data_IF_216331009296
#
_entry.id   IF_216331009296
#
_cell.length_a   1.000
_cell.length_b   1.000
_cell.length_c   1.000
_cell.angle_alpha   90.00
_cell.angle_beta   90.00
_cell.angle_gamma   90.00
#
_symmetry.space_group_name_H-M   'P 1'
#
loop_
_entity.id
_entity.type
_entity.pdbx_description
1 polymer ?
#
# COMPACT_ATOMS: atom_id res chain seq x y z
N UNK A 1 6.51 6.20 -3.39
CA UNK A 1 7.03 6.42 -1.91
C UNK A 1 6.15 5.32 -0.91
N UNK A 2 6.61 4.28 -0.18
CA UNK A 2 6.03 3.65 0.35
C UNK A 2 6.94 4.13 2.28
N UNK A 3 5.92 3.46 3.42
CA UNK A 3 6.01 3.53 4.57
C UNK A 3 5.78 2.04 5.14
N UNK A 4 7.18 1.29 5.43
CA UNK A 4 7.26 0.18 5.83
C UNK A 4 6.70 0.28 7.34
N UNK A 5 5.40 -0.45 7.88
CA UNK A 5 4.63 -0.49 9.35
C UNK A 5 3.82 0.79 9.11
N UNK A 6 3.04 0.72 8.66
CA UNK A 6 1.95 2.14 7.88
C UNK A 6 0.91 2.17 8.76
N UNK A 7 0.62 3.46 9.52
CA UNK A 7 -0.38 3.73 10.72
C UNK A 7 -2.22 3.17 9.93
N UNK A 8 -2.28 3.39 9.01
CA UNK A 8 -3.68 2.72 8.05
C UNK A 8 -3.43 2.34 6.90
N UNK A 9 -4.54 1.49 6.00
CA UNK A 9 -4.40 1.29 4.79
C UNK A 9 -4.54 2.30 3.79
N UNK A 10 -4.46 3.77 4.42
CA UNK A 10 -4.72 5.29 3.42
C UNK A 10 -3.60 5.96 3.89
N UNK A 11 -2.66 5.53 4.36
CA UNK A 11 -0.77 6.77 4.87
C UNK A 11 -0.69 7.05 3.09
N UNK A 12 -0.97 6.64 2.52
CA UNK A 12 -0.33 7.49 0.73
C UNK A 12 -1.62 8.82 0.52
N UNK A 13 -2.44 8.80 0.56
CA UNK A 13 -4.16 9.90 0.60
C UNK A 13 -3.38 10.49 2.19
N UNK A 14 -3.61 9.89 3.31
CA UNK A 14 -3.29 10.57 4.04
C UNK A 14 -2.30 12.06 4.66
N UNK A 15 -0.90 11.21 4.03
CA UNK A 15 0.12 12.27 4.06
C UNK A 15 0.41 12.73 2.54
N UNK A 16 -0.54 12.51 1.68
CA UNK A 16 -0.42 13.00 0.13
C UNK A 16 0.79 13.39 -0.44
N UNK A 17 1.16 11.36 -0.91
CA UNK A 17 2.09 10.89 -1.48
C UNK A 17 1.70 9.97 -1.91
N UNK A 18 2.26 9.73 -3.65
CA UNK A 18 2.23 8.40 -4.39
C UNK A 18 2.52 7.36 -4.00
N UNK A 19 1.61 6.19 -3.35
CA UNK A 19 1.57 5.25 -2.78
C UNK A 19 0.65 3.80 -3.37
N UNK A 20 1.47 3.13 -2.97
CA UNK A 20 0.53 1.42 -3.29
C UNK A 20 -0.80 1.31 -1.97
N UNK A 21 -0.40 1.62 -0.71
CA UNK A 21 -1.40 1.22 -0.25
C UNK A 21 -2.69 1.62 -0.32
N UNK A 22 -4.09 0.89 -0.65
CA UNK A 22 -4.94 1.73 -0.43
C UNK A 22 -6.45 1.24 0.39
N UNK A 23 -7.35 1.34 0.81
CA UNK A 23 -8.21 0.73 1.27
C UNK A 23 -9.43 1.75 0.63
N UNK A 24 -10.48 1.02 -0.12
CA UNK A 24 -11.42 1.99 -0.44
C UNK A 24 -12.92 1.02 -0.64
N UNK A 25 -13.74 1.26 0.00
CA UNK A 25 -15.25 0.30 -0.25
C UNK A 25 -15.61 0.22 -1.53
N UNK A 26 -15.02 1.17 -2.62
CA UNK A 26 -15.51 1.06 -4.27
C UNK A 26 -14.25 0.39 -4.72
N UNK A 27 -12.95 -0.14 -3.95
CA UNK A 27 -12.42 -0.93 -5.12
C UNK A 27 -12.75 -2.03 -5.40
N UNK A 28 -12.35 -2.10 -6.97
CA UNK A 28 -12.34 -3.47 -7.43
C UNK A 28 -12.00 -4.71 -7.08
N UNK A 29 -12.62 -5.25 -7.21
CA UNK A 29 -11.58 -7.15 -6.69
C UNK A 29 -10.90 -7.41 -7.22
N UNK A 30 -10.63 -7.09 -8.16
CA UNK A 30 -9.32 -7.75 -9.05
C UNK A 30 -8.02 -7.65 -9.10
N UNK A 31 -7.73 -6.25 -8.90
CA UNK A 31 -6.69 -5.68 -8.35
C UNK A 31 -6.54 -6.26 -6.77
N UNK A 32 -7.31 -6.09 -6.14
CA UNK A 32 -7.05 -7.07 -4.92
C UNK A 32 -6.91 -8.06 -4.61
N UNK A 33 -7.22 -9.10 -5.61
CA UNK A 33 -6.71 -9.95 -5.93
C UNK A 33 -5.63 -10.20 -6.27
N UNK A 34 -5.05 -9.71 -7.53
CA UNK A 34 -3.52 -9.90 -8.06
C UNK A 34 -2.87 -9.27 -7.09
N UNK A 35 -2.65 -7.94 -6.02
CA UNK A 35 -1.94 -7.95 -5.38
C UNK A 35 -1.88 -8.91 -3.99
N UNK A 36 -2.26 -9.43 -3.52
CA UNK A 36 -2.61 -10.54 -2.84
C UNK A 36 -2.16 -11.76 -3.24
N UNK A 37 -2.30 -12.00 -4.44
CA UNK A 37 -1.32 -13.15 -5.46
C UNK A 37 -0.02 -12.73 -5.52
N UNK A 38 0.31 -11.16 -5.56
CA UNK A 38 1.65 -11.02 -5.58
C UNK A 38 2.53 -10.82 -4.41
N UNK A 39 1.82 -11.04 -3.16
CA UNK A 39 2.62 -11.36 -1.66
C UNK A 39 2.30 -10.40 -0.98
N UNK A 40 1.26 -8.94 -1.32
CA UNK A 40 1.12 -7.92 -0.64
C UNK A 40 -0.15 -8.02 0.39
N UNK A 41 -0.26 -7.91 1.23
CA UNK A 41 -1.26 -7.98 2.69
C UNK A 41 -2.79 -7.37 1.79
N UNK A 42 -3.84 -8.08 2.30
CA UNK A 42 -4.79 -8.12 1.39
C UNK A 42 -5.79 -8.50 2.63
N UNK A 43 -7.10 -7.65 2.50
CA UNK A 43 -8.47 -8.01 2.99
C UNK A 43 -9.38 -9.24 1.97
N UNK A 44 -8.88 -9.26 1.38
CA UNK A 44 -9.77 -10.19 0.17
C UNK A 44 -10.55 -9.71 -0.22
N UNK A 45 -10.96 -8.22 -0.18
CA UNK A 45 -13.12 -7.90 -0.64
C UNK A 45 -11.75 -6.52 -1.23
N UNK A 46 -11.36 -5.22 -0.79
CA UNK A 46 -11.89 -4.18 -0.77
C UNK A 46 -10.20 -3.00 -0.48
N UNK A 47 -8.70 -4.07 -0.06
CA UNK A 47 -8.41 -3.04 0.29
C UNK A 47 -6.39 -4.22 -0.11
N UNK A 48 -5.42 -3.55 0.00
CA UNK A 48 -4.06 -3.53 0.08
C UNK A 48 -3.17 -2.97 0.37
N UNK A 49 -1.84 -3.31 0.90
CA UNK A 49 -1.45 -3.12 2.08
C UNK A 49 0.46 -3.02 1.02
N UNK A 50 1.24 -1.99 1.61
CA UNK A 50 2.35 -2.38 0.92
C UNK A 50 3.07 -3.79 1.77
N UNK A 51 2.76 -3.85 3.06
CA UNK A 51 3.41 -5.00 4.18
C UNK A 51 3.17 -6.14 2.85
N UNK A 52 4.25 -6.89 3.12
CA UNK A 52 4.78 -7.96 1.65
C UNK A 52 4.87 -7.80 0.33
N UNK A 53 5.81 -6.39 0.12
CA UNK A 53 6.64 -6.38 -0.78
C UNK A 53 7.57 -6.97 -0.75
N UNK A 54 8.40 -7.34 -2.31
CA UNK A 54 9.47 -7.50 -2.83
C UNK A 54 10.45 -6.17 -3.44
N UNK A 55 11.70 -6.42 -3.68
CA UNK A 55 12.48 -5.21 -4.72
C UNK A 55 12.10 -5.58 -5.62
N UNK A 56 11.54 -6.78 -6.22
CA UNK A 56 10.72 -6.65 -7.67
C UNK A 56 9.58 -6.31 -7.13
N UNK A 57 8.78 -5.84 -6.82
CA UNK A 57 7.35 -5.01 -6.83
C UNK A 57 7.71 -3.80 -6.73
N UNK A 58 8.85 -3.77 -5.42
CA UNK A 58 8.91 -1.84 -5.77
C UNK A 58 9.58 -1.26 -6.89
N UNK A 59 10.06 -2.06 -7.54
CA UNK A 59 10.47 -1.56 -8.56
C UNK A 59 9.57 -1.57 -10.32
N UNK A 60 8.63 -2.80 -9.84
CA UNK A 60 7.57 -2.56 -11.20
C UNK A 60 6.57 -1.51 -10.76
N UNK A 61 6.31 -1.40 -9.36
CA UNK A 61 5.29 -0.45 -9.09
C UNK A 61 5.77 1.12 -8.65
N UNK A 62 7.44 1.22 -8.72
CA UNK A 62 7.73 2.57 -9.12
C UNK A 62 7.97 3.01 -7.59
N UNK A 63 7.84 2.53 -6.73
CA UNK A 63 8.56 2.64 -5.57
C UNK A 63 9.75 3.10 -4.97
N UNK A 64 10.43 4.23 -4.91
CA UNK A 64 11.61 4.60 -5.24
C UNK A 64 12.75 4.35 -3.86
N UNK A 65 11.55 5.41 -3.30
CA UNK A 65 11.85 5.78 -2.03
C UNK A 65 10.47 4.15 -0.42
N UNK A 66 11.34 3.99 0.38
CA UNK A 66 10.82 3.23 1.49
C UNK A 66 11.29 4.21 2.78
N UNK A 67 10.13 4.65 3.71
CA UNK A 67 10.31 5.30 4.50
C UNK A 67 9.81 4.06 5.42
N UNK A 68 11.08 3.86 6.78
CA UNK A 68 11.37 3.22 8.24
C UNK A 68 10.83 3.46 9.49
N UNK A 69 9.84 3.86 9.79
CA UNK A 69 9.75 4.58 10.85
C UNK A 69 9.87 3.58 12.70
N UNK A 70 10.33 2.56 12.37
CA UNK A 70 11.36 1.78 13.44
C UNK A 70 12.69 1.37 12.21
N UNK A 71 13.53 1.32 12.92
CA UNK A 71 14.77 0.49 11.87
C UNK A 71 14.58 -0.84 11.99
N UNK A 72 14.62 -0.97 10.51
CA UNK A 72 14.34 -2.74 9.90
C UNK A 72 15.34 -3.49 11.09
N UNK A 73 14.99 -4.60 10.94
CA UNK A 73 15.69 -5.79 11.84
C UNK A 73 16.14 -7.02 11.07
N UNK A 74 16.95 -6.16 9.60
CA UNK A 74 17.18 -6.81 8.55
C UNK A 74 18.39 -5.97 7.75
N UNK A 75 19.76 -6.01 7.24
CA UNK A 75 20.80 -5.83 7.18
C UNK A 75 20.36 -5.81 5.50
N UNK A 76 19.56 -4.74 4.62
CA UNK A 76 19.32 -4.18 3.26
C UNK A 76 20.62 -3.50 2.57
N UNK A 77 21.63 -4.31 1.45
CA UNK A 77 22.36 -3.90 1.02
C UNK A 77 21.82 -3.40 -0.41
N UNK A 78 21.09 -3.52 -0.82
CA UNK A 78 20.36 -3.24 -2.23
C UNK A 78 19.54 -1.95 -2.38
N UNK A 79 19.20 -1.62 -0.87
CA UNK A 79 18.62 0.04 -0.96
C UNK A 79 19.36 0.76 -0.59
N UNK A 80 19.65 1.94 -1.20
CA UNK A 80 20.81 3.01 0.09
C UNK A 80 20.32 3.49 0.98
N UNK A 81 20.69 3.70 2.25
CA UNK A 81 20.40 4.27 3.22
C UNK A 81 20.37 5.80 2.56
N UNK A 82 19.23 6.75 2.76
CA UNK A 82 19.83 8.15 2.17
C UNK A 82 19.23 9.34 3.29
N UNK A 83 19.06 8.49 4.28
CA UNK A 83 18.24 9.81 5.42
C UNK A 83 18.61 8.29 6.57
N UNK A 84 19.29 8.57 7.44
CA UNK A 84 18.92 7.94 9.38
C UNK A 84 19.11 9.38 10.36
N UNK A 85 17.67 9.46 11.39
CA UNK A 85 17.66 10.17 12.46
C UNK A 85 17.54 9.77 13.71
N UNK A 86 17.39 8.21 13.86
CA UNK A 86 17.46 7.80 14.70
C UNK A 86 16.29 7.37 14.98
N UNK A 87 14.87 7.99 14.29
CA UNK A 87 13.76 7.64 14.43
C UNK A 87 12.97 7.28 13.35
N UNK A 88 13.53 7.98 12.58
CA UNK A 88 13.46 7.49 10.69
C UNK A 88 14.14 7.21 9.86
N UNK A 89 14.54 6.19 8.89
CA UNK A 89 15.65 5.61 8.31
C UNK A 89 14.16 5.87 6.67
N UNK A 90 15.59 6.49 5.88
CA UNK A 90 14.90 6.33 4.08
C UNK A 90 16.36 5.47 3.41
N UNK A 91 15.44 4.75 2.53
CA UNK A 91 16.10 3.65 2.23
C UNK A 91 15.67 4.12 0.53
N UNK A 92 16.49 4.27 -0.46
CA UNK A 92 16.50 4.61 -2.00
C UNK A 92 16.37 3.33 -2.23
N UNK A 93 15.21 2.70 -3.55
CA UNK A 93 15.74 1.51 -4.64
C UNK A 93 15.98 2.31 -5.79
N UNK A 94 17.58 1.43 -5.88
CA UNK A 94 17.85 2.07 -7.31
C UNK A 94 17.25 1.54 -8.39
N UNK A 95 16.65 -0.12 -8.25
CA UNK A 95 15.89 -0.16 -9.50
C UNK A 95 14.30 -0.10 -9.46
N UNK A 96 14.40 1.29 -10.12
CA UNK A 96 13.10 1.62 -10.06
C UNK A 96 12.23 1.47 -12.05
N UNK A 97 11.07 1.00 -12.18
CA UNK A 97 10.24 1.32 -13.16
C UNK A 97 9.77 2.53 -13.50
N UNK A 98 9.49 3.19 -14.88
CA UNK A 98 8.48 4.13 -14.82
C UNK A 98 6.92 3.74 -14.89
N UNK A 99 6.00 4.58 -14.64
CA UNK A 99 4.74 4.20 -14.25
C UNK A 99 3.75 3.41 -15.51
N UNK A 100 4.81 3.49 -17.30
CA UNK A 100 4.38 2.37 -18.18
C UNK A 100 5.60 2.24 -18.84
N UNK A 101 5.91 0.92 -19.18
CA UNK A 101 6.88 0.48 -20.19
C UNK A 101 6.41 -0.47 -21.38
N UNK A 102 7.38 -0.48 -22.21
CA UNK A 102 6.73 -1.86 -23.03
C UNK A 102 7.28 -2.89 -22.57
N UNK A 103 5.79 -4.12 -22.67
CA UNK A 103 6.29 -5.59 -22.36
C UNK A 103 5.87 -6.22 -23.40
N UNK A 104 6.60 -7.31 -23.44
CA UNK A 104 5.95 -8.22 -24.70
C UNK A 104 5.02 -9.27 -24.67
N UNK A 105 4.16 -8.95 -25.68
CA UNK A 105 2.63 -9.53 -26.15
C UNK A 105 2.19 -10.90 -25.24
N UNK A 106 2.46 -11.10 -24.82
CA UNK A 106 2.35 -12.61 -23.60
C UNK A 106 2.35 -12.28 -22.61
N UNK A 107 2.41 -10.70 -22.17
CA UNK A 107 1.99 -10.25 -21.08
C UNK A 107 0.11 -10.24 -20.55
N UNK A 108 -0.33 -10.09 -21.61
CA UNK A 108 -1.68 -10.41 -21.79
C UNK A 108 -2.32 -11.66 -21.11
N UNK A 109 -1.29 -12.76 -21.53
CA UNK A 109 -2.07 -14.01 -21.29
C UNK A 109 -1.40 -14.51 -20.03
N UNK A 110 -1.04 -13.60 -19.17
CA UNK A 110 -0.65 -13.73 -17.75
C UNK A 110 -1.38 -14.05 -16.77
N UNK A 111 -1.41 -14.31 -15.92
CA UNK A 111 -2.78 -14.77 -14.66
C UNK A 111 -2.25 -15.46 -13.57
N UNK A 112 -2.30 -14.63 -12.33
CA UNK A 112 -1.78 -15.15 -11.24
C UNK A 112 -2.25 -16.22 -10.05
N UNK A 113 -1.66 -16.95 -9.52
CA UNK A 113 -2.20 -18.14 -8.81
C UNK A 113 -2.05 -18.46 -7.41
N UNK A 114 -3.49 -18.69 -6.68
CA UNK A 114 -3.05 -18.40 -5.08
C UNK A 114 -1.94 -18.95 -4.76
N UNK A 115 -1.20 -18.73 -3.70
CA UNK A 115 -0.74 -19.30 -2.55
C UNK A 115 1.33 -19.78 -3.46
N UNK A 116 1.49 -18.81 -3.87
CA UNK A 116 2.39 -19.69 -5.36
C UNK A 116 3.11 -18.02 -5.94
N UNK A 117 3.72 -17.03 -4.58
CA UNK A 117 3.68 -15.63 -4.63
C UNK A 117 5.62 -15.29 -5.78
N UNK A 118 6.15 -16.18 -5.32
CA UNK A 118 7.50 -15.78 -6.03
C UNK A 118 7.25 -16.43 -7.13
N UNK A 119 6.76 -17.90 -7.37
CA UNK A 119 6.00 -18.40 -9.02
C UNK A 119 5.63 -17.36 -10.22
N UNK A 120 4.28 -16.43 -9.20
CA UNK A 120 3.91 -15.55 -9.67
C UNK A 120 4.49 -14.59 -10.00
N UNK A 121 5.43 -13.83 -9.32
CA UNK A 121 6.67 -12.89 -9.82
C UNK A 121 7.80 -13.09 -10.97
N UNK A 122 7.58 -14.64 -10.32
CA UNK A 122 8.66 -15.01 -12.19
C UNK A 122 8.11 -14.90 -13.38
N UNK A 123 6.99 -15.86 -12.79
CA UNK A 123 5.99 -15.24 -14.25
C UNK A 123 5.65 -14.73 -14.67
N UNK A 124 5.58 -13.17 -14.24
CA UNK A 124 4.81 -12.41 -13.91
C UNK A 124 6.44 -11.60 -15.10
N UNK A 125 7.55 -11.30 -14.24
CA UNK A 125 8.69 -10.80 -14.98
C UNK A 125 8.77 -11.55 -16.27
N UNK A 126 8.75 -12.51 -16.44
CA UNK A 126 9.20 -13.42 -17.62
C UNK A 126 8.10 -13.17 -19.05
N UNK A 127 6.94 -12.92 -18.16
CA UNK A 127 5.93 -12.59 -19.42
C UNK A 127 5.69 -11.17 -20.04
N UNK A 128 6.49 -9.91 -18.79
CA UNK A 128 6.92 -9.06 -19.55
C UNK A 128 8.41 -8.96 -20.56
N UNK A 129 9.22 -9.86 -20.06
CA UNK A 129 10.29 -9.98 -20.57
C UNK A 129 10.61 -11.63 -21.10
N UNK A 130 11.05 -12.11 -21.85
CA UNK A 130 11.21 -13.43 -22.04
C UNK A 130 12.00 -14.01 -22.14
N UNK A 131 13.31 -12.70 -21.93
CA UNK A 131 15.18 -13.07 -21.86
C UNK A 131 14.87 -13.35 -20.28
N UNK A 132 13.91 -13.17 -19.65
CA UNK A 132 14.89 -13.60 -18.52
C UNK A 132 14.52 -15.36 -18.02
N UNK A 133 15.55 -14.97 -16.71
CA UNK A 133 14.84 -16.74 -16.30
C UNK A 133 13.99 -16.04 -14.63
N UNK A 134 14.61 -17.03 -13.53
CA UNK A 134 13.86 -16.68 -12.69
C UNK A 134 14.49 -15.38 -11.91
N UNK A 135 13.73 -14.17 -11.06
CA UNK A 135 13.80 -13.79 -9.95
C UNK A 135 13.98 -13.93 -8.80
N UNK A 136 13.11 -14.84 -8.74
CA UNK A 136 13.64 -15.77 -7.26
C UNK A 136 13.99 -17.28 -7.52
N UNK A 137 14.68 -17.51 -6.80
CA UNK A 137 14.98 -19.05 -6.41
C UNK A 137 14.34 -19.94 -5.41
N UNK A 138 13.16 -20.54 -5.40
CA UNK A 138 13.24 -21.34 -4.11
C UNK A 138 14.15 -22.10 -3.37
N UNK A 139 14.62 -22.36 -2.13
CA UNK A 139 14.90 -23.17 -1.47
C UNK A 139 14.38 -24.19 -0.73
N UNK A 140 15.42 -25.36 -0.61
CA UNK A 140 14.75 -26.18 -0.02
C UNK A 140 14.95 -25.79 1.46
N UNK A 141 13.67 -26.39 2.46
CA UNK A 141 13.40 -25.95 4.01
C UNK A 141 13.44 -27.60 4.46
N UNK A 142 13.78 -27.80 5.34
CA UNK A 142 13.95 -29.09 6.15
C UNK A 142 13.41 -29.04 7.34
N UNK A 143 12.38 -30.12 7.63
CA UNK A 143 11.93 -30.00 9.04
C UNK A 143 12.65 -31.18 9.59
N UNK A 144 12.89 -30.31 10.94
CA UNK A 144 14.23 -31.08 12.21
C UNK A 144 12.76 -32.00 13.04
N UNK A 145 11.79 -31.84 12.79
CA UNK A 145 10.48 -32.28 13.79
C UNK A 145 10.40 -33.64 13.32
N UNK A 146 10.31 -33.65 11.91
CA UNK A 146 10.16 -34.85 11.32
C UNK A 146 10.93 -36.54 11.78
N UNK A 147 9.87 -37.47 11.61
CA UNK A 147 10.84 -38.96 12.15
C UNK A 147 11.80 -39.21 11.02
N UNK A 148 12.85 -39.66 11.78
CA UNK A 148 13.81 -39.88 11.02
C UNK A 148 13.71 -40.90 9.89
N UNK A 149 13.81 -40.83 8.40
CA UNK A 149 13.40 -41.73 7.97
C UNK A 149 12.27 -41.25 6.45
N UNK A 150 11.39 -40.18 7.47
CA UNK A 150 10.40 -39.63 6.36
C UNK A 150 11.20 -38.37 5.45
N UNK A 151 12.03 -38.94 5.15
CA UNK A 151 12.27 -37.30 4.18
C UNK A 151 11.50 -37.13 3.30
N UNK A 152 11.26 -35.80 3.88
CA UNK A 152 10.16 -34.77 2.82
C UNK A 152 11.46 -35.00 1.38
N UNK A 153 10.06 -35.67 0.28
CA UNK A 153 10.51 -34.91 -0.75
C UNK A 153 11.05 -33.83 -1.26
N UNK A 154 12.02 -33.23 -2.03
CA UNK A 154 12.61 -31.72 -2.41
C UNK A 154 11.04 -31.29 -2.99
N UNK A 155 11.29 -30.38 -1.89
CA UNK A 155 10.00 -29.37 -2.88
C UNK A 155 8.89 -29.05 -1.67
N UNK A 156 8.93 -29.76 -0.85
CA UNK A 156 7.77 -29.66 0.01
C UNK A 156 7.32 -28.52 0.88
N UNK A 157 6.66 -27.57 0.09
CA UNK A 157 6.30 -26.33 0.95
C UNK A 157 5.33 -26.64 1.97
N UNK A 158 4.87 -27.45 2.55
CA UNK A 158 3.77 -28.15 3.77
C UNK A 158 4.70 -28.48 4.71
N UNK A 159 4.26 -27.68 6.05
CA UNK A 159 4.90 -28.09 6.74
C UNK A 159 3.84 -28.43 8.18
N UNK A 160 3.50 -29.92 8.51
CA UNK A 160 2.82 -30.44 9.66
C UNK A 160 3.03 -29.95 11.41
N UNK A 161 2.38 -29.39 11.80
CA UNK A 161 2.86 -29.18 13.34
C UNK A 161 1.89 -30.25 14.10
N UNK A 162 1.99 -30.92 15.41
CA UNK A 162 1.13 -31.47 16.20
C UNK A 162 1.57 -31.29 17.62
N UNK A 163 0.92 -30.77 18.76
CA UNK A 163 1.12 -31.24 20.16
C UNK A 163 0.63 -32.44 20.43
N UNK A 164 2.07 -32.67 21.88
CA UNK A 164 1.13 -34.11 22.74
C UNK A 164 0.44 -34.08 23.43
N UNK A 165 0.42 -32.53 24.15
CA UNK A 165 -0.75 -32.92 25.38
C UNK A 165 -1.48 -31.41 24.54
N UNK A 166 -2.48 -30.85 24.92
CA UNK A 166 -3.59 -29.95 24.15
C UNK A 166 -3.29 -28.64 25.29
N UNK A 167 -2.44 -28.63 25.87
CA UNK A 167 -1.95 -27.61 26.87
C UNK A 167 -0.67 -27.21 26.28
N UNK A 168 0.46 -27.65 25.88
CA UNK A 168 1.57 -27.86 25.72
C UNK A 168 1.45 -26.49 24.87
N UNK A 169 2.71 -25.81 24.27
CA UNK A 169 3.13 -25.30 23.25
C UNK A 169 3.71 -26.25 22.36
N UNK A 170 3.63 -25.83 21.38
CA UNK A 170 4.84 -26.48 19.92
C UNK A 170 5.46 -25.36 19.74
N UNK A 171 6.46 -25.68 19.18
CA UNK A 171 7.78 -24.78 18.26
C UNK A 171 8.13 -26.07 16.95
N UNK A 172 7.88 -25.30 15.94
CA UNK A 172 8.03 -26.31 14.82
C UNK A 172 9.88 -25.70 14.29
N UNK A 173 10.41 -26.54 14.29
CA UNK A 173 11.76 -26.27 13.95
C UNK A 173 12.46 -26.63 12.56
N UNK A 174 12.65 -25.49 11.63
CA UNK A 174 13.10 -25.83 10.38
C UNK A 174 14.22 -25.50 9.87
N UNK A 175 15.06 -25.40 8.79
CA UNK A 175 16.38 -25.93 8.40
C UNK A 175 16.35 -25.44 7.14
N UNK A 176 17.43 -24.29 6.77
CA UNK A 176 17.81 -24.17 5.36
C UNK A 176 19.36 -23.97 5.25
N UNK A 177 19.65 -24.43 3.82
CA UNK A 177 20.96 -24.25 3.77
C UNK A 177 21.17 -23.06 3.38
N UNK A 178 22.09 -21.82 3.49
CA UNK A 178 21.99 -21.11 1.99
C UNK A 178 23.62 -21.14 1.72
N UNK A 179 23.60 -21.21 0.47
CA UNK A 179 24.80 -21.91 -0.65
C UNK A 179 25.34 -20.57 -1.66
N UNK A 180 24.80 -19.05 -1.30
CA UNK A 180 24.95 -18.05 -2.05
C UNK A 180 24.35 -16.62 -1.07
N UNK A 181 25.36 -15.84 -1.29
CA UNK A 181 25.40 -14.66 0.31
C UNK A 181 24.52 -13.95 -1.04
N UNK A 182 23.26 -13.18 -0.21
CA UNK A 182 21.98 -12.42 -1.21
C UNK A 182 21.20 -11.98 -0.43
N UNK A 183 20.23 -11.19 -1.04
CA UNK A 183 19.20 -11.16 -0.49
C UNK A 183 17.80 -11.95 -0.28
N UNK A 184 17.34 -12.08 0.66
CA UNK A 184 16.57 -13.49 0.76
C UNK A 184 15.37 -13.32 1.46
N UNK A 185 13.81 -13.84 0.68
CA UNK A 185 12.34 -13.32 1.70
C UNK A 185 11.81 -15.21 2.05
N UNK A 186 11.07 -14.41 2.90
CA UNK A 186 10.33 -15.91 3.11
C UNK A 186 8.81 -15.50 3.26
N UNK A 187 8.03 -16.64 2.82
CA UNK A 187 6.70 -16.33 2.39
C UNK A 187 5.78 -17.52 3.52
N UNK A 188 4.85 -17.26 4.21
CA UNK A 188 4.34 -18.02 4.94
C UNK A 188 3.35 -18.10 5.15
N UNK A 189 2.52 -19.02 4.77
CA UNK A 189 0.74 -18.92 5.13
C UNK A 189 0.53 -19.86 5.98
N UNK A 190 0.53 -19.08 7.16
CA UNK A 190 -0.52 -20.36 8.14
C UNK A 190 -1.66 -21.31 8.43
N UNK A 191 -2.53 -20.96 7.37
CA UNK A 191 -3.61 -21.58 7.06
C UNK A 191 -4.57 -21.10 7.76
N UNK A 192 -4.54 -20.17 8.49
CA UNK A 192 -5.52 -20.28 9.67
C UNK A 192 -5.30 -20.59 11.06
N UNK A 193 -4.18 -21.32 11.16
CA UNK A 193 -3.55 -21.47 12.05
C UNK A 193 -3.16 -20.18 12.67
N UNK A 194 -3.38 -20.40 13.83
CA UNK A 194 -2.97 -19.04 15.06
C UNK A 194 -1.50 -18.99 15.72
N UNK A 195 -0.38 -18.78 14.85
CA UNK A 195 1.31 -18.78 15.84
C UNK A 195 0.83 -17.67 16.31
N UNK A 196 1.71 -17.71 17.29
CA UNK A 196 2.34 -16.55 18.22
C UNK A 196 3.64 -16.00 17.88
N UNK A 197 4.18 -16.87 17.29
CA UNK A 197 6.25 -16.21 16.97
C UNK A 197 6.26 -16.76 16.16
N UNK A 198 7.00 -16.16 15.12
CA UNK A 198 7.84 -16.33 14.30
C UNK A 198 9.30 -16.16 13.87
N UNK A 199 10.11 -16.89 14.21
CA UNK A 199 11.93 -16.11 14.09
C UNK A 199 12.73 -16.91 13.46
N UNK A 200 13.45 -16.20 12.30
CA UNK A 200 15.01 -17.02 11.55
C UNK A 200 15.91 -16.22 12.50
N UNK A 201 16.83 -17.39 12.85
CA UNK A 201 18.19 -17.02 13.39
C UNK A 201 19.21 -17.23 12.48
N UNK A 202 20.44 -16.90 12.28
CA UNK A 202 21.37 -17.05 10.80
C UNK A 202 22.29 -17.40 11.67
N UNK A 203 23.83 -17.81 10.98
CA UNK A 203 24.91 -18.54 11.45
C UNK A 203 25.52 -17.77 12.08
N UNK A 204 25.05 -15.79 12.09
CA UNK A 204 25.78 -14.85 13.10
C UNK A 204 25.05 -15.07 14.29
N UNK A 205 23.78 -15.28 14.54
CA UNK A 205 23.21 -15.18 15.73
C UNK A 205 21.97 -14.25 15.25
N UNK A 206 22.30 -13.49 14.39
CA UNK A 206 20.67 -12.48 14.21
C UNK A 206 19.78 -13.01 14.22
N UNK A 207 18.83 -12.48 15.10
CA UNK A 207 17.34 -13.12 15.13
C UNK A 207 16.65 -11.96 13.87
N UNK A 208 15.87 -12.29 13.07
CA UNK A 208 14.87 -11.61 12.51
C UNK A 208 13.68 -12.37 12.90
N UNK A 209 12.30 -11.05 13.00
CA UNK A 209 11.32 -11.55 13.50
C UNK A 209 10.27 -12.08 12.14
N UNK A 210 9.61 -12.48 11.96
CA UNK A 210 9.26 -13.06 10.99
C UNK A 210 7.70 -12.20 10.73
N UNK A 211 6.92 -12.40 9.48
CA UNK A 211 5.51 -12.03 9.47
C UNK A 211 4.91 -13.76 9.73
N UNK A 212 3.99 -13.94 10.17
CA UNK A 212 3.29 -14.99 10.67
C UNK A 212 2.63 -15.38 9.81
N UNK A 213 1.88 -14.66 8.63
CA UNK A 213 1.03 -15.14 7.47
C UNK A 213 1.54 -13.59 6.65
N UNK A 214 2.26 -14.43 5.53
CA UNK A 214 2.76 -13.22 4.34
C UNK A 214 3.91 -13.62 3.95
N UNK A 215 4.29 -12.27 3.06
CA UNK A 215 5.80 -12.64 2.71
C UNK A 215 6.72 -11.56 3.75
N UNK A 216 7.77 -11.67 4.08
CA UNK A 216 8.90 -11.15 4.76
C UNK A 216 10.11 -10.94 3.98
N UNK A 217 10.94 -9.88 4.44
CA UNK A 217 12.02 -9.43 3.16
C UNK A 217 12.84 -10.21 4.60
N UNK A 218 13.68 -11.15 4.33
CA UNK A 218 14.82 -11.46 4.92
C UNK A 218 15.93 -10.65 5.06
N UNK A 219 16.59 -9.50 4.05
CA UNK A 219 17.51 -8.77 3.95
C UNK A 219 18.56 -9.77 3.29
N UNK A 220 20.13 -9.01 3.18
CA UNK A 220 21.12 -9.94 2.94
C UNK A 220 21.75 -11.28 4.20
N UNK A 221 21.80 -12.65 3.46
CA UNK A 221 22.28 -13.44 4.47
C UNK A 221 23.38 -13.95 3.95
N UNK A 222 24.15 -14.22 5.08
CA UNK A 222 25.72 -14.75 4.66
C UNK A 222 25.22 -16.36 4.14
N UNK A 223 26.37 -16.88 3.68
CA UNK A 223 26.22 -18.60 3.09
C UNK A 223 26.24 -19.37 4.72
N UNK A 224 25.37 -19.98 5.19
CA UNK A 224 25.45 -20.42 6.09
C UNK A 224 24.37 -21.34 6.12
N UNK A 225 24.38 -22.27 7.70
CA UNK A 225 22.49 -22.83 7.89
C UNK A 225 21.77 -21.27 8.97
N UNK A 226 20.64 -21.34 8.30
CA UNK A 226 19.77 -21.01 8.87
C UNK A 226 18.39 -21.49 9.73
N UNK A 227 18.42 -21.08 11.00
CA UNK A 227 17.08 -21.90 11.43
C UNK A 227 15.83 -20.64 11.55
N UNK A 228 14.61 -21.69 10.99
CA UNK A 228 13.41 -21.06 11.74
C UNK A 228 12.71 -21.84 12.33
N UNK A 229 11.87 -21.15 13.41
CA UNK A 229 10.85 -21.17 14.75
C UNK A 229 9.97 -20.90 14.58
N UNK A 230 8.77 -21.82 14.31
CA UNK A 230 7.24 -21.16 14.51
C UNK A 230 7.09 -21.69 15.43
N UNK A 231 6.25 -20.74 16.25
CA UNK A 231 5.74 -21.14 17.58
C UNK A 231 4.14 -20.84 18.11
N UNK A 232 3.42 -22.21 18.45
CA UNK A 232 1.98 -22.17 18.56
C UNK A 232 1.85 -21.94 20.27
N UNK A 233 1.36 -21.58 20.47
CA UNK A 233 1.23 -21.29 22.14
C UNK A 233 0.04 -22.31 22.64
N UNK A 234 0.09 -22.97 24.14
CA UNK A 234 -1.53 -23.71 24.07
C UNK A 234 -2.48 -23.67 23.55
N UNK A 235 -3.15 -21.68 23.72
CA UNK A 235 -4.30 -21.61 23.14
C UNK A 235 -4.28 -22.20 21.37
N UNK A 236 -3.72 -22.48 20.72
CA UNK A 236 -3.49 -22.65 19.12
C UNK A 236 -3.88 -24.37 19.48
N UNK A 237 -4.16 -24.61 17.72
CA UNK A 237 -4.88 -25.91 17.44
C UNK A 237 -3.88 -27.13 18.03
N UNK A 238 -4.59 -28.19 18.35
CA UNK A 238 -3.65 -28.98 18.17
C UNK A 238 -2.61 -29.78 17.20
N UNK A 239 -3.42 -29.71 16.18
CA UNK A 239 -2.45 -29.60 14.85
C UNK A 239 -3.02 -28.80 13.61
N UNK A 240 -2.07 -29.04 12.90
CA UNK A 240 -2.34 -28.07 11.82
C UNK A 240 -1.36 -28.59 10.92
N UNK A 241 -1.06 -27.76 9.63
CA UNK A 241 -0.34 -27.18 8.08
C UNK A 241 -0.01 -25.84 8.00
N UNK A 242 1.78 -25.69 8.02
CA UNK A 242 1.69 -24.47 7.19
C UNK A 242 2.38 -24.34 5.93
N UNK A 243 2.18 -23.71 5.08
CA UNK A 243 2.93 -23.72 4.11
C UNK A 243 4.11 -22.19 4.07
N UNK A 244 5.38 -22.59 4.07
CA UNK A 244 6.34 -21.71 3.41
C UNK A 244 7.04 -22.02 2.57
N UNK A 245 7.79 -21.01 2.28
CA UNK A 245 8.82 -20.88 1.00
C UNK A 245 10.01 -19.69 1.08
N UNK A 246 11.00 -20.15 1.11
CA UNK A 246 12.12 -19.64 0.84
C UNK A 246 12.64 -19.53 -0.11
N UNK A 247 13.20 -18.12 -0.80
CA UNK A 247 12.92 -17.85 -2.23
C UNK A 247 14.87 -16.80 -2.21
N UNK A 248 15.82 -16.77 -2.72
CA UNK A 248 16.65 -15.57 -2.75
C UNK A 248 15.90 -15.27 -4.36
N UNK A 249 16.97 -13.96 -3.86
CA UNK A 249 16.59 -12.90 -5.07
C UNK A 249 17.61 -13.07 -6.28
N UNK A 250 17.61 -13.21 -7.10
CA UNK A 250 18.96 -12.90 -8.52
C UNK A 250 18.61 -11.53 -8.79
N UNK A 251 19.50 -10.72 -7.98
CA UNK A 251 19.78 -9.11 -8.80
C UNK A 251 20.63 -9.05 -10.00
N UNK A 252 20.97 -9.77 -10.73
CA UNK A 252 21.48 -9.96 -11.88
C UNK A 252 20.13 -9.79 -13.10
N UNK A 253 18.85 -10.83 -12.40
CA UNK A 253 17.95 -10.75 -13.44
C UNK A 253 16.66 -9.85 -12.95
N UNK A 254 17.18 -8.80 -12.11
CA UNK A 254 16.30 -8.15 -11.37
C UNK A 254 16.43 -6.46 -12.14
N UNK A 255 18.46 -6.73 -12.38
CA UNK A 255 19.34 -5.53 -12.69
C UNK A 255 18.02 -5.10 -14.88
N UNK A 256 18.52 -6.63 -14.86
CA UNK A 256 18.10 -6.68 -16.47
C UNK A 256 16.74 -6.56 -16.32
N UNK A 257 16.17 -6.80 -15.62
CA UNK A 257 14.48 -6.63 -15.73
C UNK A 257 13.90 -5.16 -15.87
N UNK A 258 14.86 -4.21 -14.82
CA UNK A 258 14.96 -3.01 -14.41
C UNK A 258 15.38 -2.11 -16.21
N UNK A 259 16.64 -2.26 -16.41
CA UNK A 259 17.32 -2.03 -17.55
C UNK A 259 16.44 -1.81 -18.86
N UNK A 260 15.62 -3.55 -19.05
CA UNK A 260 14.65 -3.54 -20.16
C UNK A 260 13.69 -2.32 -19.97
N UNK A 261 12.69 -2.67 -19.13
CA UNK A 261 11.53 -1.59 -18.40
C UNK A 261 12.23 0.39 -18.83
N UNK A 262 13.68 0.42 -18.32
CA UNK A 262 13.59 1.58 -18.39
C UNK A 262 13.97 1.99 -19.97
N UNK A 263 14.56 1.36 -20.71
CA UNK A 263 14.77 1.78 -22.09
C UNK A 263 13.46 1.89 -22.41
N UNK A 264 13.06 1.27 -22.91
CA UNK A 264 11.31 2.13 -23.02
C UNK A 264 9.86 2.47 -22.47
N UNK A 265 10.49 3.05 -21.34
CA UNK A 265 9.52 3.81 -20.14
C UNK A 265 9.37 5.11 -20.61
N UNK A 266 8.09 5.21 -20.14
CA UNK A 266 7.16 6.37 -20.14
C UNK A 266 8.30 7.70 -19.85
N UNK A 267 8.72 8.51 -20.43
CA UNK A 267 9.00 9.76 -19.96
C UNK A 267 7.62 11.16 -19.63
N UNK A 268 7.49 11.07 -18.53
CA UNK A 268 6.17 12.00 -18.13
C UNK A 268 6.60 13.84 -18.56
N UNK A 269 6.02 14.12 -19.21
CA UNK A 269 5.74 15.54 -19.08
C UNK A 269 4.52 16.56 -18.54
N UNK A 270 3.85 15.50 -17.88
CA UNK A 270 3.46 15.82 -16.88
C UNK A 270 2.34 14.64 -15.98
N UNK A 271 2.11 15.10 -15.10
CA UNK A 271 1.75 13.84 -13.61
C UNK A 271 0.63 14.28 -13.10
N UNK A 272 -0.94 14.09 -13.02
CA UNK A 272 -1.78 15.11 -11.94
C UNK A 272 -2.87 13.99 -11.44
N UNK A 273 -3.38 13.88 -10.31
CA UNK A 273 -4.35 12.95 -10.16
C UNK A 273 -5.23 12.47 -11.07
N UNK A 274 -5.86 13.10 -12.37
CA UNK A 274 -6.68 12.78 -13.39
C UNK A 274 -5.89 13.36 -14.59
N UNK A 275 -4.39 13.24 -14.60
CA UNK A 275 -4.25 13.30 -15.80
C UNK A 275 -2.57 13.17 -15.78
N UNK A 276 -2.08 12.20 -16.81
CA UNK A 276 -0.87 11.84 -17.31
C UNK A 276 -0.85 12.09 -19.00
N UNK A 277 0.30 12.59 -19.05
CA UNK A 277 1.07 12.72 -20.53
C UNK A 277 2.47 12.41 -20.53
N UNK A 278 3.06 11.65 -21.36
CA UNK A 278 4.16 11.74 -21.45
C UNK A 278 4.96 11.14 -22.89
N UNK A 279 6.05 10.70 -23.41
CA UNK A 279 6.57 9.68 -24.55
C UNK A 279 7.40 8.89 -24.05
N UNK A 280 7.22 7.75 -24.98
CA UNK A 280 7.91 6.70 -24.52
C UNK A 280 8.49 5.97 -26.27
N UNK A 281 9.29 5.26 -26.41
CA UNK A 281 9.53 4.76 -27.53
C UNK A 281 9.47 3.17 -27.51
N UNK A 282 8.81 2.41 -28.49
CA UNK A 282 8.70 1.18 -28.35
C UNK A 282 9.93 0.03 -29.38
N UNK A 283 10.45 -0.46 -28.72
CA UNK A 283 11.44 -1.04 -29.69
C UNK A 283 11.07 -2.13 -30.68
N UNK A 284 9.63 -3.01 -30.27
CA UNK A 284 8.68 -3.74 -31.19
C UNK A 284 7.76 -3.33 -31.27
N UNK A 285 7.08 -4.66 -31.73
CA UNK A 285 5.42 -4.26 -31.60
C UNK A 285 5.17 -5.28 -29.93
N UNK A 286 4.52 -4.45 -29.52
CA UNK A 286 4.12 -5.09 -28.01
C UNK A 286 3.42 -4.49 -27.23
N UNK A 287 2.97 -4.32 -25.43
CA UNK A 287 2.19 -3.79 -25.14
C UNK A 287 3.12 -2.93 -24.35
N UNK A 288 2.50 -1.31 -24.37
CA UNK A 288 2.80 -0.26 -22.97
C UNK A 288 1.62 -1.11 -21.85
N UNK A 289 2.64 -1.97 -21.01
CA UNK A 289 2.10 -2.00 -19.32
C UNK A 289 1.76 -0.62 -18.89
N UNK A 290 0.40 -0.52 -17.75
CA UNK A 290 0.95 0.22 -17.10
C UNK A 290 0.69 0.07 -15.53
N UNK A 291 1.74 0.20 -14.61
CA UNK A 291 1.75 0.51 -13.00
C UNK A 291 0.55 0.72 -12.40
N UNK A 292 -0.59 1.44 -13.10
CA UNK A 292 -2.02 1.61 -12.81
C UNK A 292 -2.58 0.33 -12.78
N UNK A 293 -3.95 0.07 -11.94
CA UNK A 293 -4.92 -0.88 -11.46
C UNK A 293 -5.75 -0.28 -12.65
N UNK A 294 -6.63 -1.36 -13.42
CA UNK A 294 -7.81 -0.55 -13.92
C UNK A 294 -9.32 -0.02 -13.62
N UNK A 295 -9.30 0.73 -13.93
CA UNK A 295 -10.51 1.83 -13.79
C UNK A 295 -11.19 2.39 -14.91
N UNK A 296 -12.58 2.03 -15.19
CA UNK A 296 -13.29 2.59 -16.32
C UNK A 296 -13.41 3.70 -16.68
N UNK A 297 -13.39 4.21 -15.94
CA UNK A 297 -13.03 6.15 -15.66
C UNK A 297 -11.95 6.62 -16.74
N UNK A 298 -10.50 5.84 -16.91
CA UNK A 298 -9.38 5.86 -17.42
C UNK A 298 -9.73 5.73 -18.82
N UNK A 299 -9.36 7.15 -20.15
CA UNK A 299 -9.39 6.99 -21.60
C UNK A 299 -8.05 7.42 -21.70
N UNK A 300 -7.37 6.62 -22.34
CA UNK A 300 -6.08 6.42 -22.53
C UNK A 300 -5.95 7.36 -24.27
N UNK A 301 -4.85 7.36 -24.32
CA UNK A 301 -5.11 7.73 -25.95
C UNK A 301 -2.88 7.37 -26.17
N UNK A 302 -3.27 7.34 -27.23
CA UNK A 302 -2.03 7.24 -28.13
C UNK A 302 -1.64 7.81 -29.55
N UNK A 303 -0.78 8.49 -29.51
CA UNK A 303 -0.46 9.56 -30.60
C UNK A 303 -1.92 10.19 -31.27
N UNK A 304 -2.72 10.64 -30.17
CA UNK A 304 -4.21 11.12 -29.91
C UNK A 304 -5.49 10.23 -30.02
N UNK A 305 -5.25 9.20 -30.63
CA UNK A 305 -6.17 8.31 -30.98
C UNK A 305 -6.92 7.73 -29.52
N UNK A 306 -7.57 7.28 -29.40
CA UNK A 306 -8.22 6.09 -28.33
C UNK A 306 -8.20 5.08 -28.41
N UNK A 307 -7.98 4.73 -27.03
CA UNK A 307 -7.24 2.77 -27.21
C UNK A 307 -8.04 2.20 -26.41
N UNK A 308 -8.23 0.76 -27.17
CA UNK A 308 -8.86 0.03 -26.31
C UNK A 308 -8.06 -0.95 -25.20
N UNK A 309 -8.25 -0.14 -23.66
CA UNK A 309 -7.59 -0.92 -22.65
C UNK A 309 -7.55 -2.77 -22.47
N UNK A 310 -6.46 -2.98 -22.70
CA UNK A 310 -6.70 -4.29 -22.25
C UNK A 310 -5.96 -4.55 -20.96
N UNK A 311 -6.29 -5.32 -20.20
CA UNK A 311 -5.77 -5.95 -18.68
C UNK A 311 -5.31 -6.86 -18.56
N UNK A 312 -4.05 -6.88 -17.77
CA UNK A 312 -3.24 -7.95 -17.06
C UNK A 312 -3.75 -8.48 -15.91
N UNK A 313 -4.02 -9.48 -15.98
CA UNK A 313 -4.89 -10.73 -14.55
C UNK A 313 -6.27 -9.89 -14.22
N UNK A 314 -6.66 -9.02 -15.21
CA UNK A 314 -8.25 -8.14 -14.77
C UNK A 314 -7.41 -6.67 -13.70
N UNK A 315 -6.35 -6.97 -13.54
CA UNK A 315 -5.92 -5.98 -12.49
C UNK A 315 -5.02 -4.78 -12.79
N UNK A 316 -4.11 -4.98 -13.79
CA UNK A 316 -3.30 -3.42 -14.18
C UNK A 316 -3.60 -3.48 -15.60
N UNK A 317 -3.57 -2.07 -16.24
CA UNK A 317 -3.86 -1.41 -17.49
C UNK A 317 -3.08 -1.80 -18.49
N UNK A 318 -3.19 -2.11 -19.53
CA UNK A 318 -2.21 -2.73 -20.74
C UNK A 318 -3.03 -1.80 -22.18
N UNK A 319 -1.91 -1.20 -22.81
CA UNK A 319 -2.53 -1.02 -24.19
C UNK A 319 -1.90 -1.56 -25.66
N UNK A 320 -2.16 -2.40 -26.35
CA UNK A 320 -1.11 -2.89 -27.47
C UNK A 320 -0.73 -1.63 -28.27
N UNK A 321 0.84 -1.58 -28.64
CA UNK A 321 1.22 -0.22 -29.47
C UNK A 321 2.25 -0.99 -30.33
N UNK A 322 2.63 -0.44 -31.71
CA UNK A 322 3.19 -0.67 -32.79
C UNK A 322 4.95 -0.29 -32.28
N UNK A 323 5.78 -0.93 -32.88
CA UNK A 323 7.38 -0.20 -33.15
C UNK A 323 7.20 0.76 -33.12
N UNK A 324 8.13 1.87 -32.57
CA UNK A 324 7.98 3.67 -32.77
C UNK A 324 8.09 4.31 -31.52
N UNK A 325 8.30 5.77 -32.28
CA UNK A 325 7.97 6.49 -30.94
C UNK A 325 6.80 7.29 -30.89
N UNK A 326 5.81 7.19 -29.56
CA UNK A 326 4.28 7.37 -29.36
C UNK A 326 4.71 8.71 -28.44
N UNK A 327 3.46 9.05 -28.20
CA UNK A 327 2.94 9.77 -27.44
C UNK A 327 1.59 9.35 -26.49
N UNK A 328 1.91 9.13 -25.40
CA UNK A 328 0.49 8.73 -24.53
C UNK A 328 -0.15 10.02 -23.91
N UNK A 329 -1.19 9.79 -23.50
CA UNK A 329 -1.94 10.67 -23.32
C UNK A 329 -3.37 9.95 -21.88
N UNK A 330 -3.46 10.40 -20.37
CA UNK A 330 -4.19 9.97 -19.58
C UNK A 330 -5.32 10.14 -19.42
N UNK A 331 -6.25 10.63 -19.04
CA UNK A 331 -7.61 11.35 -18.89
C UNK A 331 -8.79 10.44 -17.91
N UNK A 332 -8.30 10.87 -16.54
CA UNK A 332 -9.15 10.30 -15.33
C UNK A 332 -10.81 11.03 -15.40
N UNK A 333 -11.85 10.31 -15.64
CA UNK A 333 -13.38 10.70 -15.14
C UNK A 333 -13.82 9.62 -14.43
N UNK A 334 -14.68 10.11 -13.24
CA UNK A 334 -15.48 9.29 -12.26
C UNK A 334 -16.52 8.73 -13.34
N UNK A 335 -17.02 7.28 -13.41
CA UNK A 335 -18.19 6.88 -14.34
C UNK A 335 -19.08 7.52 -13.31
N UNK A 336 -20.23 7.82 -14.36
CA UNK A 336 -21.50 8.22 -13.48
C UNK A 336 -21.09 10.20 -13.30
N UNK A 337 -19.81 10.30 -13.37
CA UNK A 337 -19.96 12.07 -12.76
C UNK A 337 -21.17 12.95 -13.67
N UNK A 338 -20.73 13.01 -15.02
CA UNK A 338 -21.74 13.73 -15.61
C UNK A 338 -23.61 13.50 -15.82
N UNK A 339 -23.96 12.69 -15.13
CA UNK A 339 -24.93 11.88 -15.02
C UNK A 339 -25.94 12.37 -13.66
N UNK A 340 -24.31 12.48 -12.14
CA UNK A 340 -24.56 12.76 -11.44
C UNK A 340 -25.00 13.69 -11.14
N UNK A 341 -23.94 15.01 -12.30
CA UNK A 341 -24.06 16.57 -12.47
C UNK A 341 -25.48 16.64 -12.59
N UNK A 342 -25.94 16.16 -13.64
CA UNK A 342 -27.31 16.54 -14.61
C UNK A 342 -28.30 15.99 -13.65
N UNK A 343 -28.23 15.06 -13.18
CA UNK A 343 -29.41 14.85 -11.70
C UNK A 343 -29.54 15.85 -10.75
N UNK A 344 -28.61 16.47 -10.43
CA UNK A 344 -28.28 17.53 -9.17
C UNK A 344 -28.74 18.36 -9.83
N UNK A 345 -28.66 18.66 -10.97
CA UNK A 345 -29.01 19.97 -11.63
C UNK A 345 -30.11 20.57 -11.77
N UNK A 346 -30.91 18.94 -12.40
CA UNK A 346 -32.81 19.25 -12.21
C UNK A 346 -33.22 19.08 -11.17
N UNK A 347 -32.64 18.38 -9.83
CA UNK A 347 -33.08 18.39 -8.63
C UNK A 347 -33.27 19.80 -7.85
N UNK A 348 -32.04 20.43 -8.50
CA UNK A 348 -32.01 21.84 -7.84
C UNK A 348 -32.55 22.78 -8.37
N UNK A 349 -33.14 22.62 -9.77
CA UNK A 349 -33.93 23.38 -10.49
C UNK A 349 -35.19 23.35 -9.78
N UNK A 350 -35.75 21.87 -9.76
CA UNK A 350 -36.87 21.71 -9.40
C UNK A 350 -37.20 22.25 -7.75
N UNK A 351 -36.32 22.01 -7.05
CA UNK A 351 -36.68 22.29 -5.69
C UNK A 351 -36.60 24.23 -5.58
N UNK A 352 -35.84 24.66 -6.51
CA UNK A 352 -36.00 26.38 -6.72
C UNK A 352 -37.16 26.86 -7.09
N UNK A 353 -38.05 25.99 -8.04
CA UNK A 353 -39.39 25.96 -8.88
C UNK A 353 -40.02 25.97 -7.33
N UNK A 354 -40.08 24.75 -6.41
CA UNK A 354 -41.44 24.42 -5.08
C UNK A 354 -40.37 25.72 -4.38
N UNK A 355 -40.20 26.19 -4.13
CA UNK A 355 -39.48 27.28 -3.16
C UNK A 355 -40.37 28.62 -3.78
N UNK A 356 -40.17 28.90 -4.83
CA UNK A 356 -40.88 29.97 -5.69
C UNK A 356 -41.96 29.92 -6.00
N UNK A 357 -43.10 28.67 -6.00
CA UNK A 357 -44.36 28.42 -5.89
C UNK A 357 -44.62 28.64 -4.54
N UNK A 358 -44.32 28.15 -3.44
CA UNK A 358 -44.60 28.11 -2.24
C UNK A 358 -44.91 29.74 -1.73
N UNK A 359 -44.13 30.21 -2.11
CA UNK A 359 -43.56 31.52 -1.80
C UNK A 359 -44.84 32.66 -2.38
N UNK A 360 -45.02 32.15 -3.46
CA UNK A 360 -46.30 32.80 -4.77
C UNK A 360 -47.22 32.57 -3.96
N UNK A 361 -47.59 31.11 -3.52
CA UNK A 361 -48.73 30.58 -3.62
C UNK A 361 -49.20 31.38 -1.94
N UNK A 362 -48.33 31.40 -0.82
CA UNK A 362 -48.46 32.14 0.51
C UNK A 362 -49.32 34.25 0.38
N UNK A 363 -48.46 34.61 -0.46
CA UNK A 363 -48.60 35.97 -1.35
C UNK A 363 -49.55 36.07 -1.95
N UNK A 364 -50.58 35.17 -2.50
CA UNK A 364 -51.90 35.13 -3.19
C UNK A 364 -52.72 34.74 -1.95
N UNK A 365 -52.80 33.63 -1.20
CA UNK A 365 -53.34 33.54 -0.08
C UNK A 365 -53.97 34.82 1.03
N UNK A 366 -52.75 35.37 0.47
CA UNK A 366 -52.84 36.61 1.55
C UNK A 366 -53.78 37.91 1.09
N UNK A 367 -53.76 37.74 -0.61
CA UNK A 367 -54.33 38.60 -1.40
C UNK A 367 -55.97 38.13 -1.13
N UNK A 368 -56.18 37.13 -1.28
CA UNK A 368 -57.70 36.59 -1.66
C UNK A 368 -58.65 36.53 -0.63
N UNK A 369 -58.07 37.26 0.77
CA UNK A 369 -58.99 37.05 1.74
C UNK A 369 -59.94 38.72 2.28
N UNK A 370 -60.57 39.14 2.19
CA UNK A 370 -61.61 39.46 3.46
C UNK A 370 -63.10 38.26 3.18
N UNK A 371 -63.30 37.66 4.16
CA UNK A 371 -63.81 37.11 4.73
C UNK A 371 -64.23 35.44 4.08
N UNK A 372 -63.84 34.87 4.34
CA UNK A 372 -64.10 33.33 4.65
C UNK A 372 -63.28 32.65 5.65
N UNK A 373 -63.91 32.28 6.66
CA UNK A 373 -63.05 31.03 7.50
C UNK A 373 -63.06 29.97 7.14
N UNK A 374 -61.99 29.11 6.75
CA UNK A 374 -62.55 27.80 6.19
C UNK A 374 -61.24 27.13 6.98
N UNK A 375 -61.68 26.19 8.04
CA UNK A 375 -61.77 25.20 9.06
C UNK A 375 -60.42 24.36 8.80
N UNK A 376 -59.48 24.95 8.50
CA UNK A 376 -58.15 24.74 8.16
C UNK A 376 -57.05 24.98 8.52
N UNK A 377 -56.68 26.10 9.45
CA UNK A 377 -55.62 26.79 9.96
C UNK A 377 -55.25 26.23 11.83
N UNK A 378 -56.56 25.18 11.96
CA UNK A 378 -56.14 24.69 13.48
C UNK A 378 -55.35 23.66 13.38
N UNK A 379 -54.48 22.87 12.44
CA UNK A 379 -53.27 22.04 12.75
C UNK A 379 -52.10 22.78 12.22
N UNK A 380 -51.67 24.25 12.56
CA UNK A 380 -50.58 25.06 12.30
C UNK A 380 -50.64 26.02 13.48
N UNK A 381 -51.76 26.19 13.84
CA UNK A 381 -52.30 27.23 15.39
C UNK A 381 -51.89 26.45 16.49
N UNK A 382 -50.93 26.98 17.13
CA UNK A 382 -50.41 26.31 18.98
C UNK A 382 -51.51 26.17 19.54
N UNK A 383 -51.59 25.82 20.52
CA UNK A 383 -52.51 25.36 21.43
C UNK A 383 -53.74 26.74 22.03
N UNK A 384 -54.76 27.15 22.25
CA UNK A 384 -55.31 28.40 22.79
C UNK A 384 -55.12 28.37 24.32
N UNK A 385 -54.93 29.14 25.08
CA UNK A 385 -54.85 29.36 26.45
C UNK A 385 -55.59 28.74 27.19
N UNK A 386 -56.80 27.97 27.00
CA UNK A 386 -57.66 27.36 27.62
C UNK A 386 -57.46 25.86 27.60
N UNK A 387 -56.47 25.16 26.51
CA UNK A 387 -56.04 24.08 26.71
C UNK A 387 -54.96 23.44 26.96
N UNK A 388 -53.84 24.94 27.49
CA UNK A 388 -53.06 24.96 28.32
C UNK A 388 -53.10 24.60 29.61
N UNK A 389 -54.36 25.43 30.42
CA UNK A 389 -54.31 24.48 31.95
C UNK A 389 -54.71 23.51 32.15
N UNK A 390 -55.78 22.54 31.12
CA UNK A 390 -56.01 21.14 30.96
C UNK A 390 -54.59 20.27 30.53
N UNK A 391 -53.98 20.39 29.94
CA UNK A 391 -52.57 20.01 29.79
C UNK A 391 -51.65 19.91 31.05
N UNK A 392 -51.75 21.18 31.82
CA UNK A 392 -50.96 21.49 33.29
C UNK A 392 -51.37 20.43 34.30
N UNK A 393 -52.41 20.11 33.84
CA UNK A 393 -53.30 19.33 35.13
C UNK A 393 -53.34 17.59 34.65
N UNK A 394 -53.09 17.62 33.63
CA UNK A 394 -52.82 16.23 33.16
C UNK A 394 -51.34 15.32 32.79
N UNK A 395 -50.39 16.44 32.93
CA UNK A 395 -49.18 15.90 33.00
C UNK A 395 -48.26 15.56 34.18
N UNK A 396 -48.81 16.35 35.22
CA UNK A 396 -48.30 15.79 36.44
C UNK A 396 -48.76 14.59 37.44
N UNK A 397 -49.67 13.75 36.62
CA UNK A 397 -50.09 12.81 37.13
C UNK A 397 -49.58 11.58 36.80
N UNK A 398 -48.74 11.74 35.59
CA UNK A 398 -48.09 10.64 34.41
C UNK A 398 -46.87 10.31 34.56
N UNK A 399 -45.89 11.80 34.92
CA UNK A 399 -44.44 11.35 34.97
C UNK A 399 -43.69 11.38 36.06
N UNK A 400 -44.04 10.52 37.02
CA UNK A 400 -43.39 10.28 38.70
C UNK A 400 -43.35 8.89 38.20
N UNK A 401 -42.15 8.83 37.04
CA UNK A 401 -41.21 7.48 37.23
C UNK A 401 -40.73 7.12 36.38
N UNK A 402 -39.44 8.33 35.94
CA UNK A 402 -38.01 7.56 35.48
C UNK A 402 -36.74 8.66 35.02
N UNK A 403 -36.18 9.04 35.90
CA UNK A 403 -34.43 8.91 36.15
C UNK A 403 -34.53 10.76 35.18
N UNK A 404 -34.13 11.52 36.14
CA UNK A 404 -32.54 11.98 36.44
C UNK A 404 -31.75 11.79 35.92
N UNK A 405 -31.41 13.07 35.01
CA UNK A 405 -30.22 13.60 35.03
C UNK A 405 -29.62 14.44 33.63
N UNK A 406 -30.44 15.86 33.22
CA UNK A 406 -30.19 16.91 32.90
C UNK A 406 -29.99 18.45 33.08
N UNK A 407 -28.61 18.53 32.78
CA UNK A 407 -28.50 20.19 33.20
C UNK A 407 -29.34 20.71 31.90
N UNK A 408 -29.32 22.10 32.10
CA UNK A 408 -31.01 22.80 31.34
C UNK A 408 -30.23 23.04 29.77
N UNK A 409 -31.29 23.56 29.34
CA UNK A 409 -30.99 23.88 27.42
C UNK A 409 -30.18 25.08 27.35
N UNK A 410 -29.91 25.89 28.49
CA UNK A 410 -29.28 27.25 28.20
C UNK A 410 -28.17 27.32 28.84
N UNK A 411 -27.48 25.22 29.30
CA UNK A 411 -26.07 25.56 29.31
C UNK A 411 -25.40 25.25 27.82
N UNK A 412 -26.10 24.80 26.82
CA UNK A 412 -26.40 23.92 25.68
C UNK A 412 -26.08 24.54 25.01
N UNK A 413 -26.30 25.79 24.74
CA UNK A 413 -26.44 27.01 23.73
C UNK A 413 -25.19 27.86 23.79
N UNK A 414 -24.75 28.01 25.50
CA UNK A 414 -23.67 28.73 25.31
C UNK A 414 -22.36 27.56 25.54
N UNK A 415 -22.07 26.72 25.69
CA UNK A 415 -21.41 25.44 24.83
C UNK A 415 -21.31 25.21 23.50
N UNK A 416 -22.36 25.95 22.79
CA UNK A 416 -22.23 25.46 21.43
C UNK A 416 -21.49 26.76 20.59
N UNK A 417 -21.75 28.21 21.51
CA UNK A 417 -21.09 29.20 21.21
C UNK A 417 -19.91 29.14 21.44
N UNK A 418 -18.95 28.61 22.47
CA UNK A 418 -17.90 28.81 22.73
C UNK A 418 -17.40 27.56 21.89
N UNK A 419 -17.37 26.81 21.78
CA UNK A 419 -16.62 25.86 20.92
C UNK A 419 -16.68 26.00 19.10
N UNK A 420 -18.02 27.42 18.83
CA UNK A 420 -17.89 27.68 17.54
C UNK A 420 -16.68 29.22 17.62
N UNK A 421 -16.50 29.76 18.78
CA UNK A 421 -15.54 30.36 19.07
C UNK A 421 -14.04 30.53 19.17
N UNK A 422 -13.68 29.19 19.57
CA UNK A 422 -12.47 28.50 19.62
C UNK A 422 -12.16 27.93 18.47
N UNK A 423 -13.38 27.54 17.75
CA UNK A 423 -12.56 27.18 16.09
C UNK A 423 -12.67 28.22 15.14
N UNK A 424 -13.23 29.46 15.49
CA UNK A 424 -12.65 30.95 14.74
C UNK A 424 -11.31 31.60 13.99
N UNK A 425 -10.99 31.13 15.77
CA UNK A 425 -9.31 31.75 15.66
C UNK A 425 -8.24 30.76 15.24
N UNK A 426 -8.37 29.38 14.13
CA UNK A 426 -7.56 28.66 13.63
C UNK A 426 -7.73 28.78 11.86
N UNK A 427 -8.44 29.90 11.48
CA UNK A 427 -8.68 29.88 10.06
C UNK A 427 -8.17 30.76 9.17
N UNK A 428 -6.60 29.76 8.47
CA UNK A 428 -6.28 30.46 7.59
C UNK A 428 -5.38 32.04 7.51
N UNK A 429 -4.31 31.45 7.75
CA UNK A 429 -2.79 32.42 7.22
C UNK A 429 -1.58 31.34 6.93
N UNK A 430 -1.90 30.66 6.06
CA UNK A 430 -0.25 29.77 4.81
C UNK A 430 -0.50 30.28 3.75
N UNK A 431 0.47 30.99 3.60
CA UNK A 431 0.87 31.95 2.00
C UNK A 431 1.33 30.54 1.67
N UNK A 432 0.86 30.45 0.30
CA UNK A 432 1.55 29.73 -1.15
C UNK A 432 2.99 29.73 -1.22
N UNK A 433 3.97 29.11 -0.44
CA UNK A 433 5.09 29.66 -0.82
C UNK A 433 5.96 27.60 -0.90
N UNK A 434 6.09 27.33 -2.31
CA UNK A 434 7.44 26.73 -2.41
C UNK A 434 7.35 24.94 -1.75
N UNK A 435 6.34 24.43 -2.66
CA UNK A 435 6.79 22.84 -1.97
C UNK A 435 6.41 21.97 -3.62
N UNK A 436 5.70 22.58 -4.36
CA UNK A 436 4.63 21.22 -5.59
C UNK A 436 6.18 21.59 -6.66
N UNK A 437 6.74 22.72 -6.89
CA UNK A 437 7.97 22.80 -8.06
C UNK A 437 8.72 22.11 -8.19
N UNK A 438 9.62 21.20 -7.10
CA UNK A 438 10.43 20.62 -7.22
C UNK A 438 10.04 19.14 -7.69
N UNK A 439 8.94 18.38 -7.54
CA UNK A 439 8.76 17.15 -7.85
C UNK A 439 8.84 17.10 -9.62
N UNK A 440 8.31 18.30 -10.69
CA UNK A 440 8.64 18.07 -11.78
C UNK A 440 9.87 17.71 -12.34
N UNK A 441 10.99 17.78 -11.48
CA UNK A 441 12.35 17.63 -12.08
C UNK A 441 12.67 16.47 -11.67
N UNK A 442 11.73 15.28 -10.89
CA UNK A 442 12.75 14.20 -10.89
C UNK A 442 11.90 13.06 -12.17
N UNK A 443 11.21 13.52 -13.66
CA UNK A 443 10.57 12.58 -14.27
C UNK A 443 11.77 12.62 -15.02
N UNK A 444 12.85 13.75 -15.77
CA UNK A 444 14.01 13.76 -16.57
C UNK A 444 15.49 13.17 -16.20
N UNK A 445 15.45 12.08 -15.34
CA UNK A 445 16.27 11.25 -14.79
C UNK A 445 16.36 9.75 -16.16
N UNK A 446 17.93 9.81 -16.94
CA UNK A 446 18.19 8.26 -17.07
C UNK A 446 18.97 7.56 -16.02
N UNK A 447 18.51 6.31 -15.44
CA UNK A 447 18.57 5.73 -14.51
C UNK A 447 20.02 5.34 -14.75
N UNK A 448 21.17 5.20 -14.22
CA UNK A 448 22.08 4.66 -14.20
C UNK A 448 22.65 3.68 -12.75
N UNK A 449 21.82 2.22 -13.06
CA UNK A 449 22.11 1.36 -11.84
C UNK A 449 23.34 1.17 -11.62
N UNK A 450 24.09 0.42 -10.17
CA UNK A 450 25.39 0.15 -10.36
C UNK A 450 25.80 -1.15 -10.84
N UNK A 451 26.80 -1.23 -11.03
CA UNK A 451 27.91 -2.24 -11.72
C UNK A 451 28.15 -2.95 -10.66
N UNK A 452 27.70 -4.34 -10.40
CA UNK A 452 28.44 -5.11 -9.43
C UNK A 452 29.40 -5.59 -10.48
N UNK A 453 30.45 -5.79 -10.96
CA UNK A 453 31.50 -6.16 -11.13
C UNK A 453 32.44 -6.08 -10.46
N UNK A 454 33.15 -6.51 -9.53
CA UNK A 454 34.53 -6.85 -8.71
C UNK A 454 34.34 -7.46 -7.80
N UNK A 455 34.11 -8.93 -7.99
CA UNK A 455 34.34 -9.97 -7.32
C UNK A 455 35.86 -11.10 -7.70
N UNK A 456 36.64 -10.52 -8.15
CA UNK A 456 37.59 -10.94 -7.86
C UNK A 456 39.19 -9.90 -8.39
N UNK A 457 39.57 -9.81 -7.51
CA UNK A 457 41.39 -10.06 -7.25
C UNK A 457 41.91 -9.86 -5.65
N UNK A 458 42.78 -10.65 -5.38
CA UNK A 458 43.07 -10.53 -4.04
C UNK A 458 44.37 -9.35 -4.36
N UNK A 459 44.56 -8.69 -3.48
CA UNK A 459 46.18 -7.87 -3.02
C UNK A 459 46.53 -8.04 -1.52
N UNK A 460 46.93 -8.35 -0.95
CA UNK A 460 47.90 -8.43 0.14
C UNK A 460 48.14 -6.43 0.54
N UNK A 461 47.37 -6.23 1.39
CA UNK A 461 48.15 -5.04 2.07
C UNK A 461 49.43 -4.81 2.88
N UNK A 462 50.41 -5.21 3.29
CA UNK A 462 51.31 -5.34 4.01
C UNK A 462 51.00 -3.88 5.01
N UNK A 463 51.27 -4.26 6.51
CA UNK A 463 51.48 -2.32 7.32
C UNK A 463 52.78 -2.19 6.30
N UNK A 464 52.21 -0.79 6.76
CA UNK A 464 53.55 -0.05 6.92
C UNK A 464 53.02 1.17 7.86
N UNK A 465 53.47 1.56 9.26
CA UNK A 465 53.25 2.49 9.96
C UNK A 465 54.15 3.40 9.72
N UNK A 466 53.81 4.84 8.88
CA UNK A 466 54.12 6.21 9.55
C UNK A 466 54.05 6.70 10.38
N UNK A 467 54.78 7.30 11.22
CA UNK A 467 54.81 8.35 12.62
C UNK A 467 54.67 9.55 11.98
N UNK A 468 53.44 10.07 12.67
CA UNK A 468 53.77 11.48 12.48
C UNK A 468 54.09 12.15 14.41
N UNK A 469 54.51 13.37 14.47
CA UNK A 469 55.49 13.53 15.58
C UNK A 469 54.72 15.02 15.95
N UNK A 470 53.95 15.07 16.53
CA UNK A 470 53.79 16.26 17.23
C UNK A 470 54.35 16.48 18.94
N UNK A 471 55.38 17.13 18.84
CA UNK A 471 55.99 18.08 20.33
C UNK A 471 54.75 18.71 21.00
N UNK A 472 54.20 18.89 22.44
CA UNK A 472 55.74 18.65 23.39
C UNK A 472 54.93 19.17 24.84
N UNK A 473 55.34 19.01 25.91
CA UNK A 473 54.94 19.29 26.95
C UNK A 473 55.70 18.58 27.93
N UNK A 474 56.68 18.61 28.62
CA UNK A 474 57.07 19.41 29.75
C UNK A 474 57.36 18.50 30.96
N UNK A 475 58.58 18.09 31.60
CA UNK A 475 58.78 18.23 33.12
C UNK A 475 58.04 17.06 33.88
N UNK A 476 59.49 16.16 34.39
CA UNK A 476 60.39 15.88 35.50
C UNK A 476 61.06 15.46 35.57
N UNK A 477 62.53 15.59 35.67
CA UNK A 477 63.52 14.46 36.81
C UNK A 477 64.26 13.70 37.21
N UNK A 478 65.09 13.62 36.73
CA UNK A 478 66.88 12.79 37.19
C UNK A 478 65.93 11.68 38.61
N UNK A 479 66.86 10.46 38.58
CA UNK A 479 67.58 10.07 38.61
C UNK A 479 68.30 8.87 38.26
#
# INVERSE_FOLDING_TARGET
LEINKQKSSNDPALYGYNGLSMFASTSAKAPVRFFENMGYYSNGINSYKYTGSTLFLDSLFGIEFLLARDPISYEDVLRGKILDNGEVQVYQNPYVLPLAFVANSSVLTYSSTDAQVFRNQNRLAQHINPDLENIFTELKVTNLDAPQGTASTSGDSRFNFYKTYPEDSYTLHLHAQIDEAATYYLYVDSKKNDMDDANLTDQSGQVISLNRSGLTELGFLGMGEVNLELTFSASAADSGSIELRLARLNEAELKKFCLAGNSSGLKLSSFRNDYIKGNFTSPDNGVLLLSIPYDPGWTIRVDGEIQDVRKLDQALMAVPVSAGEHSLTMLFRPEGLSEGILISAIALAAFILAIIGSVLGRKRREQTAPGEIIASDRFLAGPDEEDKQNFAQKSEADLAASDAAANSPEERDQLFDEILSENAEQGWNRKKDITFDKMEQYSKRSYLYPDTTDASDGDSVSAAAESDVTDGSEQTKDN
#
